data_IF_722410091762
#
_entry.id   IF_722410091762
#
_cell.length_a   1.000
_cell.length_b   1.000
_cell.length_c   1.000
_cell.angle_alpha   90.00
_cell.angle_beta   90.00
_cell.angle_gamma   90.00
#
_symmetry.space_group_name_H-M   'P 1'
#
loop_
_entity.id
_entity.type
_entity.pdbx_description
1 polymer ?
#
# COMPACT_ATOMS: atom_id res chain seq x y z
N UNK A 1 -2.70 18.24 45.74
CA UNK A 1 -2.14 17.58 46.53
C UNK A 1 -2.46 16.93 47.77
N UNK A 2 -2.97 15.79 47.64
CA UNK A 2 -3.74 15.10 49.20
C UNK A 2 -2.62 15.43 50.62
N UNK A 3 -3.55 16.26 50.97
CA UNK A 3 -3.09 15.93 53.08
C UNK A 3 -4.24 15.11 53.36
N UNK A 4 -3.60 14.24 53.88
CA UNK A 4 -4.90 13.08 54.70
C UNK A 4 -5.24 13.15 55.96
N UNK A 5 -4.97 14.63 56.52
CA UNK A 5 -5.36 14.98 57.26
C UNK A 5 -6.00 16.72 57.53
N UNK A 6 -6.14 16.62 56.09
CA UNK A 6 -6.68 18.56 56.14
C UNK A 6 -7.92 18.40 55.21
N UNK A 7 -8.22 17.06 54.19
CA UNK A 7 -9.37 17.26 53.63
C UNK A 7 -8.75 18.10 51.99
N UNK A 8 -9.08 18.56 50.82
CA UNK A 8 -9.10 18.83 49.67
C UNK A 8 -9.21 20.43 50.01
N UNK A 9 -7.73 21.18 50.37
CA UNK A 9 -7.12 22.24 49.99
C UNK A 9 -7.05 22.64 48.87
N UNK A 10 -7.93 23.90 48.08
CA UNK A 10 -8.52 24.24 47.56
C UNK A 10 -7.00 25.40 46.37
N UNK A 11 -7.00 24.57 45.16
CA UNK A 11 -5.50 25.40 44.76
C UNK A 11 -5.48 26.92 44.80
N UNK A 12 -6.79 27.57 45.05
CA UNK A 12 -7.15 29.18 44.99
C UNK A 12 -8.63 28.70 45.51
N UNK A 13 -8.98 30.26 46.39
CA UNK A 13 -10.74 30.37 46.01
C UNK A 13 -10.87 31.00 45.46
N UNK A 14 -11.88 30.51 44.62
CA UNK A 14 -12.71 31.95 43.61
C UNK A 14 -13.33 32.92 44.14
N UNK A 15 -13.97 33.12 45.44
CA UNK A 15 -14.26 34.30 45.99
C UNK A 15 -12.88 35.09 46.51
N UNK A 16 -11.74 34.93 46.33
CA UNK A 16 -10.91 36.01 46.79
C UNK A 16 -10.22 36.13 45.62
N UNK A 17 -10.59 35.74 44.10
CA UNK A 17 -10.26 36.19 43.72
C UNK A 17 -9.25 35.64 42.17
N UNK A 18 -8.96 35.53 40.97
CA UNK A 18 -8.18 34.56 40.54
C UNK A 18 -6.60 35.22 41.08
N UNK A 19 -5.56 34.45 41.59
CA UNK A 19 -4.76 34.59 41.66
C UNK A 19 -3.67 35.95 40.71
N UNK A 20 -3.33 36.71 41.27
CA UNK A 20 -2.90 38.03 40.49
C UNK A 20 -1.33 37.85 40.73
N UNK A 21 -0.50 37.42 41.39
CA UNK A 21 0.93 37.28 41.48
C UNK A 21 1.18 35.74 40.52
N UNK A 22 0.66 35.37 39.47
CA UNK A 22 1.47 34.13 38.53
C UNK A 22 2.02 34.55 37.44
N UNK A 23 3.27 33.89 37.38
CA UNK A 23 3.81 34.47 35.81
C UNK A 23 3.07 34.09 34.89
N UNK A 24 3.18 35.31 33.86
CA UNK A 24 2.05 35.33 33.05
C UNK A 24 2.59 34.41 31.60
N UNK A 25 1.71 33.79 30.61
CA UNK A 25 2.64 32.51 30.14
C UNK A 25 3.13 34.00 28.76
N UNK A 26 3.87 33.45 27.99
CA UNK A 26 4.25 32.16 28.10
C UNK A 26 5.84 31.87 28.76
N UNK A 27 5.60 30.86 29.34
CA UNK A 27 6.92 30.27 30.39
C UNK A 27 8.10 29.69 28.64
N UNK A 28 8.99 30.35 28.85
CA UNK A 28 9.93 29.41 27.91
C UNK A 28 11.08 29.01 28.30
N UNK A 29 11.00 27.68 28.49
CA UNK A 29 11.95 26.61 29.04
C UNK A 29 11.98 25.25 28.31
N UNK A 30 13.64 25.28 27.73
CA UNK A 30 13.86 24.23 26.86
C UNK A 30 13.88 23.28 27.94
N UNK A 31 13.94 22.75 28.60
CA UNK A 31 13.90 21.75 29.47
C UNK A 31 12.76 21.02 29.45
N UNK A 32 11.57 21.24 29.03
CA UNK A 32 10.64 21.10 28.92
C UNK A 32 10.31 20.23 27.77
N UNK A 33 9.42 18.65 27.86
CA UNK A 33 9.43 18.09 26.96
C UNK A 33 10.71 17.78 25.59
N UNK A 34 12.37 17.86 26.76
CA UNK A 34 13.09 17.05 25.81
C UNK A 34 14.05 15.81 25.50
N UNK A 35 13.55 15.92 24.19
CA UNK A 35 13.89 14.73 23.44
C UNK A 35 12.77 14.13 23.57
N UNK A 36 11.11 14.45 24.05
CA UNK A 36 10.13 14.52 23.73
C UNK A 36 9.00 14.75 22.77
N UNK A 37 8.25 13.69 22.06
CA UNK A 37 7.25 14.18 21.14
C UNK A 37 6.15 15.03 21.58
N UNK A 38 6.40 16.35 20.64
CA UNK A 38 4.97 17.33 21.24
C UNK A 38 3.91 17.35 20.26
N UNK A 39 2.35 17.03 19.82
CA UNK A 39 1.51 17.81 18.86
C UNK A 39 1.59 19.30 18.61
N UNK A 40 0.89 19.67 17.63
CA UNK A 40 1.46 20.91 16.96
C UNK A 40 -0.29 21.04 15.61
N UNK A 41 -0.56 22.08 15.75
CA UNK A 41 -1.61 22.36 14.67
C UNK A 41 -1.56 23.49 14.05
N UNK A 42 -0.90 23.55 12.96
CA UNK A 42 -0.48 25.07 12.36
C UNK A 42 -2.04 25.66 11.14
N UNK A 43 -1.68 26.88 11.85
CA UNK A 43 -3.31 27.76 10.94
C UNK A 43 -3.21 26.74 9.53
N UNK A 44 -2.48 26.56 8.63
CA UNK A 44 -2.71 26.16 7.49
C UNK A 44 -3.32 24.51 7.60
N UNK A 45 -3.30 23.68 8.75
CA UNK A 45 -4.19 22.75 9.20
C UNK A 45 -5.20 22.36 8.56
N UNK A 46 -6.03 21.83 8.96
CA UNK A 46 -7.43 20.86 8.34
C UNK A 46 -8.52 21.46 7.16
N UNK A 47 -7.53 22.51 6.24
CA UNK A 47 -8.10 22.83 5.32
C UNK A 47 -9.09 21.36 4.46
N UNK A 48 -10.03 21.15 3.95
CA UNK A 48 -10.51 20.58 2.94
C UNK A 48 -9.91 20.28 2.18
N UNK A 49 -9.78 18.54 1.59
CA UNK A 49 -9.40 18.28 0.24
C UNK A 49 -10.37 18.56 -0.52
N UNK A 50 -9.73 18.50 -1.87
CA UNK A 50 -10.40 19.20 -3.22
C UNK A 50 -10.11 17.80 -4.25
N UNK A 51 -11.54 17.50 -4.79
CA UNK A 51 -11.14 16.48 -5.77
C UNK A 51 -11.98 17.09 -7.01
N UNK A 52 -11.15 17.17 -8.28
CA UNK A 52 -11.71 17.76 -9.48
C UNK A 52 -12.02 16.38 -10.07
N UNK A 53 -12.84 16.24 -10.75
CA UNK A 53 -13.48 14.90 -11.52
C UNK A 53 -13.97 15.36 -13.29
N UNK A 54 -12.91 14.73 -14.23
CA UNK A 54 -13.60 14.99 -15.70
C UNK A 54 -14.01 14.15 -16.55
N UNK A 55 -14.36 13.84 -17.72
CA UNK A 55 -14.77 12.78 -18.42
C UNK A 55 -14.98 12.90 -19.68
N UNK A 56 -14.88 12.12 -20.34
CA UNK A 56 -15.56 11.89 -21.39
C UNK A 56 -15.81 10.16 -22.37
N UNK A 57 -17.28 9.96 -22.49
CA UNK A 57 -17.79 8.91 -23.14
C UNK A 57 -18.50 9.35 -24.17
N UNK A 58 -18.46 7.82 -25.14
CA UNK A 58 -18.97 8.14 -26.23
C UNK A 58 -19.74 6.51 -26.36
N UNK A 59 -20.98 6.64 -26.27
CA UNK A 59 -21.79 5.27 -26.54
C UNK A 59 -22.43 5.19 -28.10
N UNK A 60 -22.10 3.88 -28.25
CA UNK A 60 -23.09 3.55 -29.40
C UNK A 60 -23.79 2.70 -30.05
N UNK A 61 -24.67 2.75 -30.45
CA UNK A 61 -25.13 0.69 -30.86
C UNK A 61 -24.81 0.60 -31.54
N UNK A 62 -24.19 -0.82 -31.83
CA UNK A 62 -23.57 -1.43 -32.57
C UNK A 62 -24.26 -2.27 -33.69
N UNK A 63 -25.32 -3.07 -32.79
CA UNK A 63 -26.29 -3.66 -33.20
C UNK A 63 -27.33 -3.69 -32.64
N UNK A 64 -28.67 -4.35 -32.77
CA UNK A 64 -30.08 -4.26 -32.32
C UNK A 64 -29.49 -5.13 -31.03
N UNK A 65 -30.16 -4.37 -29.55
CA UNK A 65 -29.56 -5.00 -28.67
C UNK A 65 -28.01 -5.27 -28.05
N UNK A 66 -27.25 -4.39 -28.45
CA UNK A 66 -25.59 -4.89 -28.75
C UNK A 66 -25.08 -2.61 -28.36
N UNK A 67 -24.91 -2.54 -27.28
CA UNK A 67 -24.29 -1.26 -26.66
C UNK A 67 -22.81 -1.16 -26.17
N UNK A 68 -22.09 -0.87 -27.27
CA UNK A 68 -20.56 -0.28 -26.72
C UNK A 68 -20.34 1.13 -26.16
N UNK A 69 -19.63 1.31 -25.26
CA UNK A 69 -19.15 2.18 -24.56
C UNK A 69 -17.82 2.49 -24.48
N UNK A 70 -17.16 3.86 -25.42
CA UNK A 70 -15.94 3.87 -24.39
C UNK A 70 -15.84 5.07 -23.87
N UNK A 71 -15.04 5.43 -22.76
CA UNK A 71 -14.96 6.64 -21.63
C UNK A 71 -13.69 6.60 -21.37
N UNK A 72 -12.93 7.70 -20.98
CA UNK A 72 -12.42 8.46 -20.28
C UNK A 72 -12.69 9.01 -18.91
N UNK A 73 -11.80 8.41 -17.60
CA UNK A 73 -12.18 9.39 -16.42
C UNK A 73 -10.79 9.86 -15.60
N UNK A 74 -10.65 11.08 -15.62
CA UNK A 74 -9.69 11.44 -14.94
C UNK A 74 -10.18 12.42 -13.45
N UNK A 75 -9.63 12.07 -12.18
CA UNK A 75 -9.72 12.62 -10.84
C UNK A 75 -8.27 13.19 -10.61
N UNK A 76 -8.38 14.69 -9.87
CA UNK A 76 -7.28 14.98 -9.53
C UNK A 76 -7.87 15.90 -7.69
N UNK A 77 -6.81 14.86 -7.15
CA UNK A 77 -7.08 15.23 -5.31
C UNK A 77 -6.16 16.17 -5.53
N UNK A 78 -6.39 17.34 -4.16
CA UNK A 78 -5.38 17.98 -3.96
C UNK A 78 -6.10 18.39 -2.53
N UNK A 79 -5.02 18.34 -1.36
CA UNK A 79 -5.10 19.05 0.28
C UNK A 79 -5.27 18.01 0.46
N UNK A 80 -5.05 16.68 0.02
CA UNK A 80 -5.58 15.77 0.61
C UNK A 80 -4.42 15.36 2.06
N UNK A 81 -4.75 14.36 2.85
CA UNK A 81 -4.34 13.90 4.26
C UNK A 81 -3.20 13.23 3.92
N UNK A 82 -1.79 13.69 4.47
CA UNK A 82 -0.84 13.18 4.09
C UNK A 82 0.19 13.73 5.49
N UNK A 83 1.75 12.54 5.25
CA UNK A 83 2.61 12.89 6.46
C UNK A 83 4.17 13.32 5.68
N UNK A 84 3.99 14.49 4.58
CA UNK A 84 4.88 14.59 3.54
C UNK A 84 5.62 16.10 4.71
N UNK A 85 4.80 16.63 5.52
CA UNK A 85 6.20 17.73 6.16
C UNK A 85 6.40 16.93 7.55
N UNK A 86 7.70 17.20 7.65
CA UNK A 86 8.55 17.20 8.87
C UNK A 86 9.31 18.30 9.52
N UNK A 87 8.70 19.06 10.18
CA UNK A 87 9.18 20.26 10.61
C UNK A 87 10.38 20.07 11.36
N UNK A 88 10.64 19.18 12.39
CA UNK A 88 11.88 19.01 12.92
C UNK A 88 12.91 18.17 12.27
N UNK A 89 12.88 17.96 10.88
CA UNK A 89 13.72 17.17 10.30
C UNK A 89 15.12 17.64 10.45
N UNK A 90 16.27 16.87 10.18
CA UNK A 90 17.98 17.86 10.34
C UNK A 90 17.91 17.87 8.71
N UNK A 91 18.89 19.17 8.72
CA UNK A 91 19.21 20.07 7.44
C UNK A 91 20.43 18.78 6.67
N UNK A 92 19.99 18.82 5.56
CA UNK A 92 20.78 17.83 4.39
C UNK A 92 22.49 17.86 4.85
N UNK A 93 22.31 19.34 4.97
CA UNK A 93 23.61 19.73 5.04
C UNK A 93 24.61 18.82 5.69
N UNK A 94 23.93 18.54 7.32
CA UNK A 94 24.83 18.14 8.33
C UNK A 94 25.10 16.65 7.88
N UNK A 95 23.85 15.93 6.93
CA UNK A 95 24.80 14.16 6.62
C UNK A 95 25.97 13.97 6.34
N UNK A 96 26.95 15.11 6.12
CA UNK A 96 28.29 15.20 5.98
C UNK A 96 29.03 14.82 7.18
N UNK A 97 28.16 15.08 8.07
CA UNK A 97 29.00 14.49 9.60
C UNK A 97 28.89 13.06 9.81
N UNK A 98 29.03 12.20 8.95
CA UNK A 98 28.54 10.86 9.31
C UNK A 98 28.37 10.30 10.57
N UNK A 99 28.76 9.12 11.05
CA UNK A 99 29.09 8.86 12.09
C UNK A 99 28.58 9.63 13.64
N UNK A 100 29.61 11.27 13.08
CA UNK A 100 29.33 12.05 14.36
C UNK A 100 27.79 12.06 15.00
N UNK A 101 27.39 12.19 13.80
CA UNK A 101 25.36 12.82 14.06
C UNK A 101 24.87 11.67 15.23
N UNK A 102 25.18 10.06 15.38
CA UNK A 102 25.29 9.12 15.99
C UNK A 102 25.62 9.45 17.52
N UNK A 103 26.81 10.06 18.01
CA UNK A 103 27.32 10.56 18.84
C UNK A 103 26.41 11.17 19.89
N UNK A 104 26.56 10.59 21.01
CA UNK A 104 26.36 11.76 22.26
C UNK A 104 26.50 13.37 22.44
N UNK A 105 25.84 14.25 22.79
CA UNK A 105 25.92 15.39 22.17
C UNK A 105 27.51 16.27 23.24
N UNK A 106 27.30 15.49 24.63
CA UNK A 106 28.60 15.22 25.46
C UNK A 106 29.88 14.27 25.34
N UNK A 107 29.77 13.61 24.12
CA UNK A 107 31.18 12.70 23.55
C UNK A 107 32.27 13.50 23.51
N UNK A 108 33.54 13.01 23.91
CA UNK A 108 34.93 13.95 23.45
C UNK A 108 34.76 13.93 21.95
N UNK A 109 34.33 12.90 21.40
CA UNK A 109 34.22 13.18 19.76
C UNK A 109 33.23 14.32 19.25
N UNK A 110 31.86 14.74 19.64
CA UNK A 110 31.41 16.01 19.73
C UNK A 110 31.76 16.96 19.66
N UNK A 111 32.46 16.92 21.19
CA UNK A 111 33.26 18.03 21.64
C UNK A 111 34.58 18.52 20.86
N UNK A 112 35.44 17.58 20.12
CA UNK A 112 36.42 17.99 19.75
C UNK A 112 36.18 18.24 18.13
N UNK A 113 35.24 17.99 17.11
CA UNK A 113 34.30 18.24 16.39
C UNK A 113 33.63 19.63 16.46
N UNK A 114 33.87 20.36 18.03
CA UNK A 114 33.11 21.82 17.81
C UNK A 114 31.77 21.85 18.38
N UNK A 115 31.22 20.59 18.38
CA UNK A 115 29.65 20.72 18.74
C UNK A 115 29.47 20.84 20.39
N UNK A 116 27.94 21.77 20.55
CA UNK A 116 27.90 22.43 21.47
C UNK A 116 26.29 21.94 22.01
N UNK A 117 25.78 22.20 23.22
CA UNK A 117 24.46 21.46 24.19
C UNK A 117 24.22 23.01 23.59
N UNK A 118 23.03 22.76 22.66
CA UNK A 118 21.50 23.85 22.91
C UNK A 118 20.98 24.61 23.91
N UNK A 119 21.11 23.94 24.93
CA UNK A 119 20.64 24.21 26.46
C UNK A 119 21.08 23.51 27.41
N UNK A 120 21.59 24.01 28.88
CA UNK A 120 21.87 23.31 29.89
C UNK A 120 21.04 22.32 30.05
N UNK A 121 21.39 21.08 30.57
CA UNK A 121 20.70 19.64 30.65
C UNK A 121 20.12 18.45 29.36
N UNK A 122 20.34 19.42 28.15
CA UNK A 122 19.87 18.74 26.42
C UNK A 122 20.76 17.38 26.84
N UNK A 123 20.42 16.50 26.27
CA UNK A 123 20.25 14.84 26.30
C UNK A 123 20.32 13.80 24.97
N UNK A 124 20.76 14.47 24.07
CA UNK A 124 20.44 14.39 22.63
C UNK A 124 21.98 13.93 22.16
N UNK A 125 21.76 13.24 21.22
CA UNK A 125 23.27 13.17 20.20
C UNK A 125 23.58 14.25 19.28
N UNK A 126 24.37 14.43 18.47
CA UNK A 126 24.57 15.34 18.00
C UNK A 126 24.12 16.04 16.57
N UNK A 127 22.89 15.01 15.94
CA UNK A 127 21.83 14.92 15.30
C UNK A 127 20.83 15.69 15.39
N UNK A 128 20.16 15.57 16.59
CA UNK A 128 18.99 16.05 17.90
C UNK A 128 19.45 17.08 17.59
N UNK A 129 20.75 17.54 18.25
CA UNK A 129 21.41 19.36 18.45
C UNK A 129 20.99 20.36 17.53
N UNK A 130 21.63 19.28 16.47
CA UNK A 130 21.51 20.40 14.87
C UNK A 130 20.16 20.60 14.21
N UNK A 131 18.63 20.12 14.81
CA UNK A 131 17.61 20.07 14.45
C UNK A 131 17.32 21.68 14.11
N UNK A 132 16.09 22.29 13.70
CA UNK A 132 15.22 23.34 13.79
C UNK A 132 15.03 23.53 15.00
N UNK A 133 14.62 22.48 16.20
CA UNK A 133 13.54 22.44 17.42
C UNK A 133 14.38 21.71 18.01
N UNK A 134 15.71 21.91 18.63
CA UNK A 134 16.47 20.47 19.31
C UNK A 134 16.01 20.02 20.28
N UNK A 135 15.23 20.56 20.89
CA UNK A 135 14.59 20.30 22.61
C UNK A 135 13.45 19.29 22.09
N UNK A 136 12.95 19.08 20.27
CA UNK A 136 11.42 18.23 20.42
C UNK A 136 12.19 16.81 19.56
N UNK A 137 12.04 15.33 19.72
CA UNK A 137 12.86 14.25 19.04
C UNK A 137 11.36 14.77 17.39
N UNK A 138 9.80 14.41 17.75
CA UNK A 138 9.29 14.65 16.62
C UNK A 138 7.85 15.58 17.10
N UNK A 139 7.85 16.56 16.25
CA UNK A 139 7.08 17.71 16.12
C UNK A 139 5.52 17.10 15.27
N UNK A 140 4.94 16.42 15.83
CA UNK A 140 3.07 15.44 15.38
C UNK A 140 2.78 16.37 14.77
N UNK A 141 1.96 16.63 13.70
CA UNK A 141 1.25 17.12 12.69
C UNK A 141 -0.40 17.28 13.70
N UNK A 142 -0.83 16.21 14.46
CA UNK A 142 -1.67 15.48 15.04
C UNK A 142 -2.26 14.47 13.63
N UNK A 143 -1.52 14.15 13.03
CA UNK A 143 -1.28 12.99 12.62
C UNK A 143 -2.50 13.23 10.84
N UNK A 144 -3.09 13.80 11.05
CA UNK A 144 -4.59 13.48 9.74
C UNK A 144 -5.05 15.66 9.95
N UNK A 145 -4.22 16.16 10.45
CA UNK A 145 -4.84 17.68 9.66
C UNK A 145 -3.75 18.23 8.91
N UNK A 146 -2.99 17.54 8.39
CA UNK A 146 -1.86 18.04 7.41
C UNK A 146 -2.27 17.63 6.36
N UNK A 147 -2.24 18.61 4.98
CA UNK A 147 -3.05 18.36 4.12
C UNK A 147 -2.45 18.58 2.60
N UNK A 148 -1.05 18.67 2.80
CA UNK A 148 -0.14 18.73 1.82
C UNK A 148 0.09 17.56 0.58
N UNK A 149 -0.71 16.66 0.44
CA UNK A 149 -0.68 15.47 -0.61
C UNK A 149 -1.53 15.51 -1.91
N UNK A 150 -1.23 15.37 -2.91
CA UNK A 150 -1.39 15.34 -4.07
C UNK A 150 -1.85 13.87 -4.97
N UNK A 151 -3.04 13.46 -5.39
CA UNK A 151 -3.07 12.15 -6.66
C UNK A 151 -3.97 12.55 -7.48
N UNK A 152 -3.62 11.71 -8.64
CA UNK A 152 -3.86 12.25 -9.68
C UNK A 152 -4.04 10.63 -10.44
N UNK A 153 -5.29 10.44 -10.77
CA UNK A 153 -6.13 9.36 -11.36
C UNK A 153 -6.79 9.25 -12.50
N UNK A 154 -6.22 8.68 -13.68
CA UNK A 154 -6.47 8.49 -15.33
C UNK A 154 -6.78 6.97 -15.32
N UNK A 155 -8.14 6.95 -16.04
CA UNK A 155 -8.14 5.86 -16.60
C UNK A 155 -9.14 5.82 -17.92
N UNK A 156 -8.78 4.39 -18.98
CA UNK A 156 -10.14 4.41 -20.06
C UNK A 156 -10.64 3.46 -19.82
N UNK A 157 -12.15 3.10 -19.75
CA UNK A 157 -12.68 1.95 -20.02
C UNK A 157 -13.21 1.53 -21.44
N UNK A 158 -13.47 0.62 -21.30
CA UNK A 158 -14.87 0.03 -22.54
C UNK A 158 -15.67 -1.09 -22.26
N UNK A 159 -16.74 -0.81 -21.99
CA UNK A 159 -18.13 -1.64 -22.03
C UNK A 159 -18.97 -2.09 -23.18
N UNK A 160 -19.20 -3.30 -22.99
CA UNK A 160 -20.51 -3.73 -24.09
C UNK A 160 -21.07 -4.29 -23.40
N UNK A 161 -22.50 -3.76 -23.60
CA UNK A 161 -23.72 -4.61 -22.88
C UNK A 161 -24.47 -5.28 -23.83
N UNK A 162 -24.96 -6.33 -24.14
CA UNK A 162 -25.78 -6.92 -24.81
C UNK A 162 -26.93 -7.60 -24.00
N UNK A 163 -28.44 -6.68 -23.87
CA UNK A 163 -29.77 -7.14 -23.59
C UNK A 163 -29.79 -8.31 -23.79
N UNK A 164 -30.91 -8.69 -23.11
CA UNK A 164 -31.80 -10.37 -23.16
C UNK A 164 -31.84 -10.63 -24.20
N UNK A 165 -31.44 -11.55 -25.62
CA UNK A 165 -31.85 -11.52 -26.59
C UNK A 165 -31.10 -12.42 -27.68
N UNK A 166 -32.49 -13.31 -28.63
CA UNK A 166 -31.89 -14.75 -28.46
C UNK A 166 -31.20 -15.73 -27.15
N UNK A 167 -31.22 -15.55 -25.80
CA UNK A 167 -31.25 -16.60 -25.22
C UNK A 167 -29.46 -15.65 -24.45
N UNK A 168 -29.27 -15.10 -24.94
CA UNK A 168 -28.01 -14.24 -24.14
C UNK A 168 -27.97 -12.92 -23.48
N UNK A 169 -27.83 -12.27 -22.19
CA UNK A 169 -27.48 -11.43 -21.67
C UNK A 169 -26.26 -11.28 -21.48
N UNK A 170 -25.30 -10.71 -22.03
CA UNK A 170 -23.81 -9.92 -21.49
C UNK A 170 -23.45 -8.62 -20.97
N UNK A 171 -22.78 -8.35 -19.96
CA UNK A 171 -22.13 -7.16 -19.79
C UNK A 171 -20.75 -7.39 -19.66
N UNK A 172 -19.76 -7.06 -20.24
CA UNK A 172 -18.31 -6.94 -20.44
C UNK A 172 -17.88 -5.35 -19.98
N UNK A 173 -16.75 -5.41 -19.27
CA UNK A 173 -15.86 -4.32 -18.83
C UNK A 173 -14.54 -4.46 -18.91
N UNK A 174 -14.08 -3.49 -19.40
CA UNK A 174 -12.29 -3.49 -19.31
C UNK A 174 -11.81 -2.16 -18.45
N UNK A 175 -11.24 -1.90 -17.44
CA UNK A 175 -10.55 -0.55 -17.54
C UNK A 175 -9.25 -0.94 -17.20
N UNK A 176 -8.28 0.61 -18.08
CA UNK A 176 -6.85 0.54 -17.94
C UNK A 176 -6.85 1.57 -17.02
N UNK A 177 -6.29 2.00 -15.39
CA UNK A 177 -5.95 3.25 -15.06
C UNK A 177 -4.66 2.99 -14.52
N UNK A 178 -4.49 4.42 -14.19
CA UNK A 178 -3.32 4.52 -13.08
C UNK A 178 -3.44 5.59 -12.69
N UNK A 179 -2.92 5.09 -11.27
CA UNK A 179 -2.96 6.18 -10.16
C UNK A 179 -1.26 6.54 -9.46
N UNK A 180 -1.16 7.60 -9.68
CA UNK A 180 -0.65 8.94 -8.83
C UNK A 180 -0.45 9.60 -7.54
N UNK A 181 0.36 9.41 -6.20
CA UNK A 181 0.04 9.79 -5.40
C UNK A 181 1.11 9.94 -4.98
N UNK A 182 1.04 10.79 -3.90
CA UNK A 182 2.21 11.49 -2.56
C UNK A 182 1.45 11.35 -1.13
N UNK A 183 -0.18 10.85 -1.12
CA UNK A 183 -1.11 10.33 -0.28
C UNK A 183 -1.72 9.41 -0.51
N UNK A 184 -1.45 7.89 0.02
CA UNK A 184 -1.93 6.99 -0.50
C UNK A 184 -3.11 6.43 0.65
N UNK A 185 -3.04 7.55 1.58
CA UNK A 185 -4.42 7.02 2.58
C UNK A 185 -4.85 8.41 3.42
N UNK A 186 -5.73 8.19 3.75
CA UNK A 186 -6.98 9.59 4.37
C UNK A 186 -6.16 9.48 6.05
N UNK A 187 -5.49 8.23 6.20
CA UNK A 187 -4.75 7.78 7.63
C UNK A 187 -3.37 7.59 7.72
N UNK A 188 -2.18 8.44 7.11
CA UNK A 188 -1.00 8.59 6.62
C UNK A 188 -0.17 6.93 7.51
N UNK A 189 -0.33 6.65 8.89
CA UNK A 189 -0.06 5.52 9.21
C UNK A 189 -0.71 3.94 9.06
N UNK A 190 -1.34 4.23 7.65
CA UNK A 190 -1.96 2.96 7.14
C UNK A 190 -1.18 2.52 5.66
N UNK A 191 -0.58 3.83 5.18
CA UNK A 191 0.12 4.02 4.33
C UNK A 191 1.34 2.91 4.39
N UNK A 192 2.15 2.82 5.80
CA UNK A 192 3.11 2.80 6.61
C UNK A 192 3.60 1.15 6.72
N UNK A 193 2.21 0.17 6.67
CA UNK A 193 2.09 -0.96 7.10
C UNK A 193 2.49 -1.69 5.54
N UNK A 194 2.36 -1.37 4.76
CA UNK A 194 2.84 -1.68 3.36
C UNK A 194 3.87 -1.88 2.90
N UNK A 195 5.40 -1.00 3.88
CA UNK A 195 6.39 -0.91 4.22
C UNK A 195 6.68 0.26 2.95
N UNK A 196 5.65 1.24 2.78
CA UNK A 196 5.83 2.46 1.68
C UNK A 196 5.49 3.64 2.21
N UNK A 197 4.98 3.88 3.22
CA UNK A 197 4.44 5.29 3.65
C UNK A 197 4.78 6.39 4.47
N UNK A 198 6.42 6.02 4.16
CA UNK A 198 7.05 6.75 5.47
C UNK A 198 8.03 7.74 4.61
N UNK A 199 8.10 9.22 4.63
CA UNK A 199 8.87 10.27 3.48
C UNK A 199 9.83 10.18 4.13
N UNK A 200 11.08 9.65 2.83
CA UNK A 200 11.97 9.33 3.18
C UNK A 200 12.92 10.82 3.03
N UNK A 201 12.49 11.41 2.01
CA UNK A 201 13.16 12.96 2.04
C UNK A 201 12.42 13.90 2.38
N UNK A 202 12.28 15.02 3.21
CA UNK A 202 11.13 16.16 3.53
C UNK A 202 11.60 17.14 2.91
N UNK A 203 12.91 17.28 2.34
CA UNK A 203 13.48 18.74 1.13
C UNK A 203 12.79 17.98 0.16
N UNK A 204 12.68 17.20 -0.35
CA UNK A 204 12.19 16.46 -1.74
C UNK A 204 11.52 15.52 -1.96
N UNK A 205 10.00 16.34 -1.34
CA UNK A 205 9.19 15.76 -1.44
C UNK A 205 8.17 15.57 -2.40
N UNK A 206 9.26 15.85 -3.77
CA UNK A 206 8.31 15.76 -5.37
C UNK A 206 8.39 14.15 -5.46
N UNK A 207 9.66 13.41 -5.14
CA UNK A 207 10.30 12.36 -5.18
C UNK A 207 8.85 11.16 -4.51
N UNK A 208 8.22 11.06 -3.32
CA UNK A 208 6.99 10.65 -2.92
C UNK A 208 6.16 10.40 -3.66
N UNK A 209 5.94 11.09 -4.46
CA UNK A 209 4.87 10.67 -5.91
C UNK A 209 5.17 9.79 -6.83
N UNK A 210 4.95 8.54 -6.44
CA UNK A 210 4.46 7.64 -6.81
C UNK A 210 3.44 6.69 -7.23
N UNK A 211 3.37 5.82 -7.93
CA UNK A 211 2.45 4.58 -8.29
C UNK A 211 1.56 4.46 -6.55
N UNK A 212 0.76 4.68 -7.04
CA UNK A 212 -0.38 3.98 -5.69
C UNK A 212 -0.63 2.81 -5.02
N UNK A 213 -0.51 2.80 -3.76
CA UNK A 213 -0.28 1.11 -3.10
C UNK A 213 -1.88 0.14 -3.75
N UNK A 214 -2.79 1.05 -4.05
CA UNK A 214 -4.11 0.60 -4.41
C UNK A 214 -3.96 0.17 -5.49
N UNK A 215 -3.63 0.84 -6.69
CA UNK A 215 -3.53 1.10 -8.39
C UNK A 215 -3.44 -0.65 -8.79
N UNK A 216 -4.78 -0.41 -9.33
CA UNK A 216 -5.10 -1.88 -10.59
C UNK A 216 -5.21 -1.44 -12.05
N UNK A 217 -3.84 -1.82 -12.63
CA UNK A 217 -3.65 -1.07 -13.88
C UNK A 217 -5.15 -1.65 -15.16
N UNK A 218 -5.21 -2.94 -14.75
CA UNK A 218 -5.91 -4.09 -15.96
C UNK A 218 -7.13 -4.71 -14.27
N UNK A 219 -8.52 -4.33 -15.31
CA UNK A 219 -9.87 -4.50 -14.61
C UNK A 219 -10.87 -5.22 -15.35
N UNK A 220 -10.60 -6.30 -16.10
CA UNK A 220 -11.50 -7.45 -16.92
C UNK A 220 -12.67 -7.84 -15.94
N UNK A 221 -13.88 -7.48 -16.14
CA UNK A 221 -15.33 -8.06 -15.74
C UNK A 221 -15.81 -8.33 -16.42
N UNK A 222 -16.32 -10.14 -16.73
CA UNK A 222 -17.35 -9.94 -17.44
C UNK A 222 -18.22 -11.08 -16.77
N UNK A 223 -19.83 -10.50 -17.56
CA UNK A 223 -20.63 -11.06 -16.75
C UNK A 223 -21.78 -11.42 -17.96
N UNK A 224 -22.51 -12.85 -17.84
CA UNK A 224 -23.28 -13.48 -18.88
C UNK A 224 -24.57 -14.23 -18.25
N UNK A 225 -25.26 -14.25 -19.09
CA UNK A 225 -26.83 -15.69 -18.70
C UNK A 225 -26.63 -15.77 -20.33
N UNK A 226 -26.67 -17.17 -20.34
CA UNK A 226 -26.53 -17.62 -21.62
C UNK A 226 -27.55 -18.84 -21.04
N UNK A 227 -29.17 -18.79 -21.82
CA UNK A 227 -30.39 -19.85 -22.29
C UNK A 227 -29.46 -20.99 -23.49
N UNK A 228 -29.34 -22.27 -23.33
CA UNK A 228 -28.37 -23.44 -24.24
C UNK A 228 -29.70 -23.55 -25.37
N UNK A 229 -28.88 -22.89 -26.15
CA UNK A 229 -30.02 -23.58 -27.90
C UNK A 229 -30.50 -24.52 -27.93
N UNK A 230 -30.58 -25.98 -26.92
CA UNK A 230 -31.00 -26.86 -27.11
C UNK A 230 -32.15 -26.61 -26.27
N UNK A 231 -33.47 -27.97 -26.93
CA UNK A 231 -35.01 -28.14 -27.04
C UNK A 231 -35.44 -27.97 -27.78
N UNK A 232 -36.76 -28.20 -27.68
CA UNK A 232 -37.73 -27.83 -28.21
C UNK A 232 -38.43 -26.59 -28.21
N UNK A 233 -38.62 -26.12 -29.87
CA UNK A 233 -38.70 -24.74 -29.80
C UNK A 233 -37.82 -24.25 -29.84
N UNK A 234 -36.22 -24.11 -29.65
CA UNK A 234 -34.93 -23.60 -29.66
C UNK A 234 -33.89 -24.27 -31.20
N UNK A 235 -33.25 -23.56 -30.76
CA UNK A 235 -32.46 -23.46 -32.77
C UNK A 235 -31.79 -24.85 -32.47
N UNK A 236 -31.12 -25.56 -31.52
CA UNK A 236 -30.97 -27.06 -32.02
C UNK A 236 -32.30 -28.13 -31.23
N UNK A 237 -33.40 -28.35 -32.29
CA UNK A 237 -34.64 -28.68 -32.03
C UNK A 237 -34.33 -30.52 -31.59
N UNK A 238 -34.49 -30.77 -30.08
CA UNK A 238 -34.55 -32.30 -29.51
C UNK A 238 -35.83 -32.94 -29.97
N UNK A 239 -36.67 -32.64 -30.36
CA UNK A 239 -38.28 -32.72 -30.61
C UNK A 239 -38.88 -32.89 -29.34
N UNK A 240 -39.74 -33.92 -28.87
CA UNK A 240 -40.77 -33.91 -27.36
C UNK A 240 -40.26 -35.33 -27.03
N UNK A 241 -40.37 -35.20 -25.68
CA UNK A 241 -39.60 -36.54 -25.02
C UNK A 241 -38.88 -36.79 -24.23
N UNK A 242 -38.43 -37.89 -24.01
CA UNK A 242 -37.24 -38.10 -23.13
C UNK A 242 -35.75 -37.06 -23.08
N UNK A 243 -35.42 -37.28 -24.48
CA UNK A 243 -34.09 -36.28 -25.19
C UNK A 243 -34.05 -35.22 -24.71
N UNK A 244 -35.65 -34.45 -25.04
CA UNK A 244 -35.81 -32.99 -24.42
C UNK A 244 -35.45 -33.05 -22.99
N UNK A 245 -35.92 -33.68 -22.05
CA UNK A 245 -35.70 -33.87 -20.62
C UNK A 245 -34.37 -33.85 -20.06
N UNK A 246 -33.46 -34.31 -21.37
CA UNK A 246 -32.21 -34.51 -21.00
C UNK A 246 -31.67 -33.16 -21.52
N UNK A 247 -31.98 -32.49 -22.55
CA UNK A 247 -30.69 -31.89 -23.25
C UNK A 247 -31.64 -30.44 -23.05
N UNK A 248 -32.62 -30.09 -23.10
CA UNK A 248 -33.50 -28.70 -23.03
C UNK A 248 -33.70 -28.08 -21.60
N UNK A 249 -33.38 -26.64 -21.81
CA UNK A 249 -33.88 -25.70 -20.52
C UNK A 249 -32.55 -25.59 -19.52
N UNK A 250 -31.39 -25.64 -20.20
CA UNK A 250 -30.21 -24.97 -19.53
C UNK A 250 -29.82 -23.77 -19.74
N UNK A 251 -29.43 -23.07 -18.61
CA UNK A 251 -28.85 -21.93 -18.53
C UNK A 251 -27.83 -22.16 -17.82
N UNK A 252 -27.10 -20.96 -18.28
CA UNK A 252 -25.52 -20.80 -17.42
C UNK A 252 -25.09 -19.23 -17.61
N UNK A 253 -25.13 -19.05 -16.50
CA UNK A 253 -24.95 -18.03 -15.72
C UNK A 253 -23.16 -17.79 -15.55
N UNK A 254 -22.32 -16.64 -16.03
CA UNK A 254 -21.42 -16.63 -15.14
C UNK A 254 -20.68 -15.03 -14.83
N UNK A 255 -19.65 -15.27 -14.14
CA UNK A 255 -18.99 -13.87 -14.17
C UNK A 255 -17.52 -14.46 -13.53
N UNK A 256 -16.63 -13.75 -14.47
CA UNK A 256 -15.42 -13.16 -14.50
C UNK A 256 -14.53 -12.55 -14.70
N UNK A 257 -13.62 -12.48 -13.38
CA UNK A 257 -12.67 -11.32 -13.21
C UNK A 257 -11.46 -11.51 -12.65
N UNK A 258 -11.01 -10.61 -14.06
CA UNK A 258 -9.23 -10.31 -14.11
C UNK A 258 -8.90 -8.90 -13.36
N UNK A 259 -7.94 -8.98 -12.49
CA UNK A 259 -7.56 -8.17 -12.55
C UNK A 259 -5.88 -7.76 -11.88
N UNK A 260 -5.32 -6.57 -12.05
CA UNK A 260 -3.63 -6.52 -12.11
C UNK A 260 -3.33 -6.89 -10.52
N UNK A 261 -2.44 -7.14 -10.13
CA UNK A 261 -1.95 -7.18 -8.68
C UNK A 261 -1.86 -5.32 -8.11
N UNK A 262 -1.64 -5.43 -6.98
CA UNK A 262 -1.43 -4.56 -6.30
C UNK A 262 0.10 -4.45 -6.89
N UNK A 263 0.77 -2.66 -6.59
CA UNK A 263 2.16 -2.71 -6.67
C UNK A 263 3.20 -2.71 -5.29
N UNK A 264 4.17 -2.76 -5.46
CA UNK A 264 4.55 -3.02 -4.17
C UNK A 264 5.63 -2.21 -4.03
N UNK A 265 5.63 -2.07 -2.60
CA UNK A 265 6.83 -0.94 -1.88
C UNK A 265 7.92 -1.23 -1.11
N UNK A 266 8.84 -1.33 -1.15
CA UNK A 266 9.99 -1.81 -0.68
C UNK A 266 11.12 -1.09 0.93
N UNK A 267 10.52 -1.64 1.77
CA UNK A 267 11.56 -0.78 3.29
C UNK A 267 12.05 -1.96 3.57
N UNK A 268 13.42 -2.09 4.67
CA UNK A 268 14.08 -0.80 4.90
C UNK A 268 15.54 -0.85 5.05
N UNK A 269 16.23 -0.65 4.49
CA UNK A 269 17.87 0.04 4.69
C UNK A 269 18.11 0.71 6.09
N UNK A 270 19.51 0.75 6.17
CA UNK A 270 19.97 1.63 7.25
C UNK A 270 19.94 3.01 6.79
N UNK A 271 18.74 3.56 7.94
CA UNK A 271 18.55 4.64 8.23
C UNK A 271 18.95 5.64 8.65
N UNK A 272 18.82 7.31 8.79
CA UNK A 272 19.99 8.17 8.50
C UNK A 272 19.30 8.69 10.33
N UNK A 273 20.15 9.46 10.74
CA UNK A 273 19.44 10.00 12.12
C UNK A 273 18.69 11.04 12.23
N UNK A 274 17.79 10.96 12.66
CA UNK A 274 16.39 11.84 12.68
C UNK A 274 15.75 11.24 12.00
N UNK A 275 15.34 10.92 10.85
CA UNK A 275 14.92 10.61 9.65
C UNK A 275 14.29 8.84 10.13
N UNK A 276 15.18 8.40 10.76
CA UNK A 276 14.60 7.05 10.74
C UNK A 276 15.16 5.94 9.72
N UNK A 277 14.16 5.08 9.22
CA UNK A 277 14.59 4.35 8.28
C UNK A 277 14.09 4.50 6.86
N UNK A 278 15.02 4.40 5.73
CA UNK A 278 14.90 4.71 4.46
C UNK A 278 14.81 3.25 3.59
N UNK A 279 14.35 3.65 2.18
CA UNK A 279 14.87 2.44 1.23
C UNK A 279 15.57 2.33 0.32
N UNK A 280 15.70 1.08 0.26
CA UNK A 280 17.51 0.56 -0.07
C UNK A 280 17.73 1.02 -1.58
N UNK A 281 18.53 1.14 -2.02
CA UNK A 281 19.45 1.57 -2.69
C UNK A 281 18.40 0.20 -4.21
N UNK A 282 19.00 0.66 -5.22
CA UNK A 282 18.85 -0.73 -6.16
C UNK A 282 20.23 -1.04 -7.05
N UNK A 283 20.46 -1.67 -7.21
CA UNK A 283 21.67 -2.39 -8.34
C UNK A 283 21.31 -2.15 -9.04
N UNK A 284 22.25 -1.38 -10.57
CA UNK A 284 21.74 -1.27 -11.68
C UNK A 284 22.26 -2.51 -12.24
N UNK A 285 21.33 -3.06 -13.30
CA UNK A 285 22.00 -4.37 -14.35
C UNK A 285 21.11 -5.45 -13.17
N UNK A 286 21.00 -5.65 -12.27
CA UNK A 286 19.89 -6.44 -11.49
C UNK A 286 18.66 -6.45 -11.61
N UNK A 287 18.41 -7.58 -11.62
CA UNK A 287 16.29 -8.15 -11.98
C UNK A 287 16.18 -8.21 -10.45
N UNK A 288 15.39 -7.20 -10.24
CA UNK A 288 14.35 -7.35 -8.53
C UNK A 288 13.75 -8.50 -8.50
N UNK A 289 12.86 -9.17 -9.81
CA UNK A 289 12.52 -10.53 -9.59
C UNK A 289 13.73 -11.78 -9.28
N UNK A 290 13.45 -12.85 -8.80
CA UNK A 290 14.20 -13.28 -8.46
C UNK A 290 13.77 -14.60 -10.27
N UNK A 291 15.31 -15.49 -10.06
CA UNK A 291 14.85 -16.48 -11.57
C UNK A 291 14.02 -17.30 -11.67
N UNK A 292 13.46 -17.95 -10.35
CA UNK A 292 11.93 -18.24 -10.39
C UNK A 292 11.08 -17.93 -10.82
N UNK A 293 10.63 -16.60 -10.49
CA UNK A 293 9.67 -15.98 -10.99
C UNK A 293 10.06 -15.59 -12.75
N UNK A 294 10.93 -15.03 -12.56
CA UNK A 294 11.39 -14.90 -14.20
C UNK A 294 11.12 -16.42 -15.31
N UNK A 295 11.27 -17.20 -14.75
CA UNK A 295 11.36 -18.20 -15.60
C UNK A 295 9.65 -19.25 -14.94
N UNK A 296 8.86 -18.32 -14.68
CA UNK A 296 7.81 -19.48 -14.50
C UNK A 296 7.74 -20.54 -13.45
N UNK A 297 8.81 -21.13 -12.37
CA UNK A 297 8.82 -22.32 -11.81
C UNK A 297 8.65 -21.36 -10.41
N UNK A 298 8.18 -20.72 -9.75
CA UNK A 298 8.02 -19.59 -8.16
C UNK A 298 7.12 -20.53 -7.88
N UNK A 299 7.13 -21.45 -6.88
CA UNK A 299 6.16 -22.18 -5.88
C UNK A 299 6.55 -21.78 -4.19
N UNK A 300 5.43 -20.54 -3.99
CA UNK A 300 5.62 -20.49 -2.54
C UNK A 300 5.67 -21.17 -1.69
N UNK A 301 5.46 -22.63 -1.63
CA UNK A 301 5.12 -23.51 -0.87
C UNK A 301 6.23 -25.04 -1.22
N UNK A 302 7.09 -24.29 -1.91
CA UNK A 302 8.46 -25.11 -2.05
C UNK A 302 9.56 -25.42 -0.90
N UNK A 303 10.10 -26.41 -0.81
CA UNK A 303 10.93 -26.17 0.49
C UNK A 303 12.04 -26.06 0.09
N UNK A 304 12.57 -25.70 -1.16
CA UNK A 304 13.22 -25.05 -2.19
C UNK A 304 13.48 -23.55 -1.79
N UNK A 305 14.53 -23.20 -1.18
CA UNK A 305 14.48 -21.42 -1.05
C UNK A 305 14.75 -21.00 -2.53
N UNK A 306 15.85 -21.49 -3.62
CA UNK A 306 15.37 -20.49 -4.50
C UNK A 306 14.04 -20.36 -5.50
N UNK A 307 13.10 -21.33 -5.57
CA UNK A 307 11.54 -21.51 -6.04
C UNK A 307 10.95 -20.76 -5.38
N UNK A 308 10.93 -20.83 -4.29
CA UNK A 308 10.04 -19.84 -2.90
C UNK A 308 10.30 -18.59 -2.59
N UNK A 309 11.25 -17.97 -3.56
CA UNK A 309 12.10 -16.98 -2.97
C UNK A 309 11.71 -15.75 -4.22
N UNK A 310 10.31 -14.34 -3.98
CA UNK A 310 9.91 -13.94 -5.36
C UNK A 310 10.60 -12.94 -5.79
N UNK A 311 11.54 -12.40 -4.24
CA UNK A 311 12.66 -11.03 -4.91
C UNK A 311 14.57 -11.66 -4.73
N UNK A 312 15.17 -11.13 -5.95
CA UNK A 312 16.30 -11.32 -6.15
C UNK A 312 17.09 -9.97 -4.67
N UNK A 313 17.38 -10.57 -3.91
CA UNK A 313 18.21 -9.78 -3.18
C UNK A 313 19.11 -9.05 -2.91
N UNK A 314 20.47 -9.66 -4.09
CA UNK A 314 21.65 -8.74 -4.88
C UNK A 314 20.83 -7.73 -5.13
N UNK A 315 19.38 -7.53 -5.63
CA UNK A 315 19.22 -6.58 -6.82
C UNK A 315 19.06 -5.09 -5.10
N UNK A 316 19.10 -5.48 -4.56
CA UNK A 316 19.23 -4.54 -3.21
C UNK A 316 20.19 -4.42 -2.56
N UNK A 317 20.74 -3.13 -2.28
CA UNK A 317 21.85 -2.59 -0.97
C UNK A 317 21.45 -1.34 -0.55
N UNK A 318 21.86 -1.38 1.31
CA UNK A 318 21.40 -0.47 2.16
C UNK A 318 22.77 0.72 1.73
N UNK A 319 22.56 1.85 1.52
CA UNK A 319 23.35 2.83 1.03
C UNK A 319 24.07 3.15 2.27
N UNK A 320 23.49 3.15 3.33
CA UNK A 320 24.54 3.87 4.44
C UNK A 320 25.23 2.56 5.46
N UNK A 321 24.74 1.49 5.06
CA UNK A 321 25.49 -0.02 5.72
C UNK A 321 27.06 0.62 5.93
N UNK A 322 27.79 0.40 7.19
CA UNK A 322 28.96 0.69 7.81
C UNK A 322 29.92 -0.45 6.91
N UNK A 323 31.21 0.02 6.60
CA UNK A 323 32.06 -0.96 5.88
C UNK A 323 32.45 -1.79 7.23
N UNK A 324 32.35 -3.36 6.79
CA UNK A 324 33.40 -4.01 7.60
C UNK A 324 34.48 -3.93 7.72
N UNK A 325 35.37 -4.33 9.30
CA UNK A 325 36.90 -3.99 9.30
C UNK A 325 37.43 -5.77 9.05
N UNK A 326 38.72 -5.79 8.29
CA UNK A 326 39.71 -6.99 8.36
C UNK A 326 40.10 -7.64 9.85
N UNK A 327 40.75 -8.47 9.68
CA UNK A 327 41.72 -8.52 11.30
C UNK A 327 42.76 -7.34 11.34
N UNK A 328 42.99 -6.88 10.76
CA UNK A 328 44.03 -5.91 10.95
C UNK A 328 43.68 -4.36 11.46
N UNK A 329 41.80 -4.51 11.20
CA UNK A 329 41.46 -3.37 11.65
C UNK A 329 40.81 -1.86 10.46
N UNK A 330 41.31 -2.48 9.43
CA UNK A 330 40.83 -1.55 8.33
C UNK A 330 39.33 -2.14 7.42
N UNK A 331 38.96 -0.60 7.28
CA UNK A 331 37.43 -0.99 5.95
C UNK A 331 38.02 -1.90 4.94
N UNK A 332 36.46 -2.44 4.93
CA UNK A 332 36.82 -3.44 3.95
C UNK A 332 35.60 -2.94 2.55
N UNK A 333 35.70 -2.49 1.69
CA UNK A 333 34.76 -2.54 0.84
C UNK A 333 34.44 -3.61 -0.02
N UNK A 334 34.32 -4.16 -0.30
CA UNK A 334 33.89 -5.53 -0.96
C UNK A 334 32.61 -5.37 -0.73
N UNK A 335 31.83 -4.41 -1.92
CA UNK A 335 30.47 -5.11 -2.29
C UNK A 335 30.26 -4.01 -3.42
N UNK A 336 29.50 -4.86 -4.23
CA UNK A 336 29.50 -3.93 -5.99
C UNK A 336 28.92 -2.33 -5.93
N UNK A 337 28.41 -1.76 -4.37
CA UNK A 337 28.03 -0.69 -3.97
C UNK A 337 28.67 0.23 -2.96
N UNK A 338 29.86 -0.54 -2.83
CA UNK A 338 30.35 -0.37 -1.82
C UNK A 338 29.54 -0.08 0.05
N UNK A 339 30.27 0.20 0.71
CA UNK A 339 29.80 0.47 2.19
C UNK A 339 30.08 1.55 2.45
N UNK A 340 29.60 2.52 3.30
CA UNK A 340 30.27 3.91 3.81
C UNK A 340 31.14 3.48 4.81
N UNK A 341 31.96 4.75 4.87
CA UNK A 341 33.25 4.98 6.06
C UNK A 341 32.10 5.84 7.09
N UNK A 342 32.25 5.72 8.84
CA UNK A 342 32.03 6.24 9.35
C UNK A 342 31.96 7.96 9.14
N UNK A 343 32.79 8.54 8.50
CA UNK A 343 33.41 9.63 8.57
C UNK A 343 32.59 10.51 7.19
N UNK A 344 31.70 9.42 6.20
CA UNK A 344 31.11 9.42 5.11
C UNK A 344 29.92 10.07 5.54
N UNK A 345 29.46 10.67 4.66
CA UNK A 345 28.35 11.27 4.73
C UNK A 345 27.12 10.18 4.75
N UNK A 346 25.71 10.45 5.43
CA UNK A 346 25.11 10.02 4.80
C UNK A 346 23.88 10.16 3.67
N UNK A 347 23.63 9.00 3.30
CA UNK A 347 22.37 9.04 1.54
C UNK A 347 21.18 9.08 1.97
N UNK A 348 20.49 9.20 1.42
CA UNK A 348 18.92 8.70 0.70
C UNK A 348 19.16 7.34 -0.20
N UNK A 349 17.69 6.31 -0.52
CA UNK A 349 17.65 5.52 -1.43
C UNK A 349 17.50 6.05 -2.25
N UNK A 350 17.58 5.57 -3.62
CA UNK A 350 17.08 5.62 -4.90
C UNK A 350 15.96 5.24 -5.31
N UNK A 351 15.18 4.11 -4.69
CA UNK A 351 13.89 3.45 -5.11
C UNK A 351 12.66 4.39 -4.82
N UNK A 352 12.00 4.85 -5.83
CA UNK A 352 10.28 5.19 -6.02
C UNK A 352 9.50 4.39 -4.29
N UNK A 353 8.88 5.28 -3.69
CA UNK A 353 8.26 4.82 -2.99
C UNK A 353 7.49 3.62 -3.07
N UNK A 354 6.82 3.48 -4.24
CA UNK A 354 6.10 2.40 -4.83
C UNK A 354 6.90 1.89 -5.97
N UNK A 355 6.52 0.65 -6.79
CA UNK A 355 7.48 -0.33 -7.79
C UNK A 355 6.17 -0.41 -8.49
N UNK A 356 5.59 0.40 -9.43
CA UNK A 356 4.70 0.50 -10.34
C UNK A 356 4.45 -1.09 -11.41
N UNK A 357 5.68 -1.49 -11.80
CA UNK A 357 6.29 -3.10 -12.73
C UNK A 357 6.38 -4.06 -11.24
N UNK A 358 6.42 -4.23 -10.55
CA UNK A 358 6.73 -5.16 -9.15
C UNK A 358 4.99 -5.47 -8.79
N UNK A 359 4.88 -6.30 -8.95
CA UNK A 359 2.81 -6.37 -8.12
C UNK A 359 3.11 -7.47 -7.32
N UNK A 360 2.03 -7.30 -6.36
CA UNK A 360 1.37 -8.91 -6.15
C UNK A 360 0.64 -9.73 -7.24
N UNK A 361 0.63 -11.15 -6.30
CA UNK A 361 -0.11 -11.67 -7.56
C UNK A 361 -1.55 -11.23 -8.31
N UNK A 362 -1.79 -11.63 -9.10
CA UNK A 362 -3.03 -11.14 -10.01
C UNK A 362 -4.68 -11.97 -9.64
N UNK A 363 -5.40 -10.95 -9.50
CA UNK A 363 -6.76 -11.68 -8.87
C UNK A 363 -7.57 -12.39 -10.18
N UNK A 364 -7.40 -13.28 -10.13
CA UNK A 364 -8.43 -14.50 -11.40
C UNK A 364 -9.14 -15.20 -10.97
N UNK A 365 -10.62 -14.75 -11.18
CA UNK A 365 -11.93 -15.69 -10.80
C UNK A 365 -12.60 -15.81 -11.67
N UNK A 366 -13.08 -17.20 -11.70
CA UNK A 366 -14.37 -17.65 -12.56
C UNK A 366 -15.53 -18.21 -11.77
N UNK A 367 -16.51 -17.44 -11.83
CA UNK A 367 -17.86 -18.49 -11.06
C UNK A 367 -18.59 -18.57 -11.99
N UNK A 368 -19.44 -19.68 -11.89
CA UNK A 368 -20.37 -20.23 -12.85
C UNK A 368 -21.67 -20.87 -12.14
N UNK A 369 -22.74 -20.67 -12.32
CA UNK A 369 -23.86 -21.11 -12.28
C UNK A 369 -24.48 -21.57 -13.42
N UNK A 370 -25.13 -23.14 -13.19
CA UNK A 370 -25.92 -23.78 -13.87
C UNK A 370 -26.93 -23.69 -13.59
N UNK A 371 -28.36 -23.52 -14.35
CA UNK A 371 -29.70 -24.23 -14.54
C UNK A 371 -30.46 -24.70 -15.02
N UNK A 372 -31.13 -25.56 -14.21
CA UNK A 372 -31.54 -27.14 -15.68
C UNK A 372 -32.88 -26.75 -14.73
N UNK A 373 -34.21 -26.82 -15.94
CA UNK A 373 -35.34 -26.22 -15.78
C UNK A 373 -36.17 -27.65 -16.45
N UNK A 374 -36.55 -28.91 -15.70
CA UNK A 374 -37.35 -29.63 -16.39
C UNK A 374 -38.65 -30.33 -16.02
N UNK A 375 -39.24 -29.78 -16.83
CA UNK A 375 -40.95 -29.67 -16.63
C UNK A 375 -41.00 -31.54 -16.74
N UNK A 376 -41.88 -31.73 -15.24
CA UNK A 376 -42.09 -32.82 -14.72
C UNK A 376 -43.58 -33.32 -15.51
N UNK A 377 -44.58 -32.62 -15.02
CA UNK A 377 -46.06 -32.47 -15.81
C UNK A 377 -46.11 -31.02 -16.32
N UNK A 378 -47.01 -30.66 -16.81
CA UNK A 378 -48.00 -29.64 -17.12
C UNK A 378 -47.84 -28.15 -16.23
N UNK A 379 -47.78 -28.44 -14.94
CA UNK A 379 -47.91 -27.75 -13.72
C UNK A 379 -46.64 -27.64 -12.74
N UNK A 380 -45.79 -29.01 -13.03
CA UNK A 380 -44.68 -29.08 -12.30
C UNK A 380 -43.28 -28.98 -12.91
N UNK A 381 -42.43 -28.11 -12.61
CA UNK A 381 -41.45 -28.12 -13.26
C UNK A 381 -40.17 -28.17 -12.22
N UNK A 382 -39.60 -29.12 -12.53
CA UNK A 382 -37.99 -29.63 -11.51
C UNK A 382 -36.92 -27.97 -11.60
N UNK A 383 -36.44 -27.27 -10.73
CA UNK A 383 -35.08 -27.00 -11.18
C UNK A 383 -33.86 -27.33 -10.45
N UNK A 384 -32.61 -27.87 -10.94
CA UNK A 384 -31.60 -27.99 -10.53
C UNK A 384 -30.88 -26.96 -10.58
N UNK A 385 -30.02 -26.71 -9.68
CA UNK A 385 -29.01 -25.36 -9.68
C UNK A 385 -27.31 -25.85 -8.81
N UNK A 386 -26.62 -25.21 -10.14
CA UNK A 386 -24.99 -25.38 -9.33
C UNK A 386 -24.68 -25.04 -9.56
N UNK A 387 -23.97 -24.39 -8.15
CA UNK A 387 -23.22 -23.35 -9.00
C UNK A 387 -21.68 -23.42 -7.88
N UNK A 388 -20.91 -22.83 -8.46
CA UNK A 388 -19.38 -23.23 -8.52
C UNK A 388 -18.78 -21.79 -8.46
N UNK A 389 -18.11 -21.87 -7.89
CA UNK A 389 -17.18 -20.36 -7.10
C UNK A 389 -15.90 -20.52 -7.23
N UNK A 390 -15.36 -20.39 -8.32
CA UNK A 390 -13.97 -20.51 -8.14
C UNK A 390 -13.77 -21.85 -9.26
N UNK A 391 -14.43 -21.67 -9.94
CA UNK A 391 -14.67 -23.48 -11.14
C UNK A 391 -12.74 -24.14 -11.07
N UNK A 392 -12.35 -23.14 -11.63
CA UNK A 392 -10.55 -23.32 -11.78
C UNK A 392 -9.67 -23.90 -10.63
N UNK A 393 -10.25 -23.49 -9.73
CA UNK A 393 -9.48 -23.54 -8.37
C UNK A 393 -8.18 -22.85 -7.93
N UNK A 394 -8.33 -21.59 -8.84
CA UNK A 394 -7.01 -20.72 -9.11
C UNK A 394 -6.42 -20.51 -7.51
N UNK A 395 -5.48 -20.37 -6.83
CA UNK A 395 -5.11 -20.12 -5.72
C UNK A 395 -4.47 -18.60 -5.86
N UNK A 396 -4.60 -17.40 -5.10
CA UNK A 396 -4.18 -15.99 -5.13
C UNK A 396 -3.81 -15.83 -3.92
N UNK A 397 -2.36 -15.65 -4.08
CA UNK A 397 -1.14 -15.05 -3.20
C UNK A 397 -1.45 -13.92 -2.45
N UNK A 398 -0.74 -14.04 -1.38
CA UNK A 398 -1.09 -12.71 -0.56
C UNK A 398 0.56 -12.48 -0.89
N UNK A 399 0.96 -10.34 -1.04
CA UNK A 399 2.21 -9.89 -1.08
C UNK A 399 3.08 -10.55 -0.66
N UNK A 400 4.42 -10.99 -1.15
CA UNK A 400 5.59 -11.09 -0.55
C UNK A 400 5.96 -10.04 0.17
N UNK A 401 6.65 -10.84 1.22
CA UNK A 401 7.33 -9.80 2.63
C UNK A 401 8.61 -8.91 1.97
N UNK A 402 8.61 -7.89 1.72
CA UNK A 402 9.23 -6.46 0.90
C UNK A 402 10.17 -6.10 2.21
N UNK A 403 9.62 -6.21 3.68
CA UNK A 403 10.72 -5.88 4.23
C UNK A 403 11.62 -5.97 5.01
N UNK A 404 13.13 -5.02 4.95
CA UNK A 404 14.60 -4.97 5.20
C UNK A 404 15.11 -5.95 4.17
N UNK A 405 15.14 -5.61 2.89
CA UNK A 405 15.43 -6.58 2.04
C UNK A 405 17.35 -6.48 2.13
N UNK A 406 17.99 -5.64 2.64
CA UNK A 406 19.58 -5.30 2.20
C UNK A 406 20.64 -6.18 3.91
N UNK A 407 19.12 -6.65 5.03
CA UNK A 407 19.82 -6.66 6.08
C UNK A 407 19.19 -8.46 6.50
N UNK A 408 19.78 -9.43 5.78
CA UNK A 408 19.50 -11.00 5.38
C UNK A 408 19.77 -11.26 7.37
N UNK A 409 20.49 -10.88 8.34
CA UNK A 409 20.89 -11.69 9.44
C UNK A 409 19.03 -11.13 10.29
N UNK A 410 18.87 -9.72 10.06
CA UNK A 410 17.38 -9.43 10.68
C UNK A 410 16.34 -10.39 9.64
N UNK A 411 16.14 -10.01 8.42
CA UNK A 411 15.16 -10.35 7.90
C UNK A 411 15.46 -12.04 7.02
N UNK A 412 14.99 -12.78 6.74
CA UNK A 412 15.44 -14.43 6.78
C UNK A 412 14.53 -14.45 5.42
N UNK A 413 13.36 -13.73 5.88
CA UNK A 413 12.11 -14.08 5.37
C UNK A 413 11.54 -12.89 4.02
N UNK A 414 11.91 -11.87 3.72
CA UNK A 414 12.35 -11.19 2.95
C UNK A 414 11.90 -12.51 1.50
N UNK A 415 10.86 -11.95 0.26
CA UNK A 415 10.51 -12.04 -0.71
C UNK A 415 9.57 -13.39 -0.37
N UNK A 416 9.32 -13.79 0.47
CA UNK A 416 8.12 -15.04 1.23
C UNK A 416 6.68 -14.71 1.47
N UNK A 417 6.42 -15.78 0.36
CA UNK A 417 4.63 -15.45 0.47
C UNK A 417 4.49 -17.02 1.59
N UNK A 418 3.49 -16.17 3.05
CA UNK A 418 2.75 -16.59 3.64
C UNK A 418 1.38 -16.81 3.85
N UNK A 419 0.65 -17.04 2.75
CA UNK A 419 -0.77 -17.49 2.69
C UNK A 419 -1.05 -16.71 1.42
N UNK A 420 -2.72 -17.51 1.68
CA UNK A 420 -3.47 -17.13 0.36
C UNK A 420 -4.59 -16.13 0.79
N UNK A 421 -4.71 -15.49 -0.49
CA UNK A 421 -5.70 -14.59 -0.30
C UNK A 421 -7.17 -14.55 -0.70
N UNK A 422 -8.03 -15.35 -1.18
CA UNK A 422 -8.90 -16.36 -1.72
C UNK A 422 -9.31 -17.34 -1.20
N UNK A 423 -10.72 -17.86 -1.45
CA UNK A 423 -11.02 -19.03 -1.01
C UNK A 423 -11.03 -20.52 -1.55
N UNK A 424 -11.26 -21.10 -1.40
CA UNK A 424 -11.36 -22.78 -1.55
C UNK A 424 -12.33 -23.14 -3.01
N UNK A 425 -12.33 -23.12 -4.00
CA UNK A 425 -13.13 -24.15 -4.36
C UNK A 425 -14.70 -24.43 -3.74
N UNK A 426 -15.35 -24.12 -4.19
CA UNK A 426 -17.03 -24.39 -3.48
C UNK A 426 -18.22 -24.40 -4.21
N UNK A 427 -18.30 -25.73 -4.32
CA UNK A 427 -19.82 -25.94 -5.22
C UNK A 427 -20.85 -26.41 -4.19
N UNK A 428 -21.96 -25.65 -4.72
CA UNK A 428 -23.45 -25.86 -4.12
C UNK A 428 -24.61 -26.30 -5.00
N UNK A 429 -25.32 -26.90 -4.45
CA UNK A 429 -26.50 -27.93 -5.05
C UNK A 429 -27.77 -27.56 -4.43
N UNK A 430 -28.68 -27.23 -5.67
CA UNK A 430 -29.98 -26.38 -4.79
C UNK A 430 -30.96 -27.30 -5.84
N UNK A 431 -32.02 -27.61 -5.54
CA UNK A 431 -33.25 -28.75 -5.97
C UNK A 431 -34.59 -28.03 -5.19
N UNK A 432 -35.31 -27.52 -6.42
CA UNK A 432 -36.73 -26.38 -6.08
C UNK A 432 -37.55 -26.95 -6.94
N UNK A 433 -38.57 -27.34 -7.02
CA UNK A 433 -40.35 -28.32 -7.27
C UNK A 433 -40.81 -26.32 -7.30
N UNK A 434 -41.50 -26.05 -8.38
CA UNK A 434 -42.33 -25.27 -9.16
C UNK A 434 -43.81 -25.92 -9.50
N UNK A 435 -44.70 -25.46 -8.49
CA UNK A 435 -46.44 -25.91 -8.81
C UNK A 435 -47.54 -24.62 -9.42
#
# INVERSE_FOLDING_TARGET
NFDPVRGFDPAFNLDQGLPQNFARPPFIDPTIRNLDSVRTIFPEHGRPPMIQNYGLEVQRELARDLILNIGYIGAQGHRLRSNLKRYNALEPEFLRLGNLLNEGISSAAAQAAGMRSPFPGFRGNVADALRPFPQFRNINTDCCLENAGNSTYNAGFVKIERRFSQGLNLLASYTFSKTLTDADSALPIFATFSGGGELQNPYDVKNEKAVSNQDIPHALVISYIYELPFGEGRAFESGSGVVNKLVGGFQVGAVHRYQSGQPLSFCCSGGIPTYGRIRPGLVPGQEILSEAVRNGTFDPLSPNPALRTYFNRAAFYDVNAVCLRDASGNYIRNSPFGCRLPTEPFRFGDMPRTLGYIRSDSFFNEDINILKKTPITEDVTLEFRTEIFNVFNRAIFRSPNTFDATNPSLNTNFGRVFGQSNTPRIIQFGLKLLF
#
